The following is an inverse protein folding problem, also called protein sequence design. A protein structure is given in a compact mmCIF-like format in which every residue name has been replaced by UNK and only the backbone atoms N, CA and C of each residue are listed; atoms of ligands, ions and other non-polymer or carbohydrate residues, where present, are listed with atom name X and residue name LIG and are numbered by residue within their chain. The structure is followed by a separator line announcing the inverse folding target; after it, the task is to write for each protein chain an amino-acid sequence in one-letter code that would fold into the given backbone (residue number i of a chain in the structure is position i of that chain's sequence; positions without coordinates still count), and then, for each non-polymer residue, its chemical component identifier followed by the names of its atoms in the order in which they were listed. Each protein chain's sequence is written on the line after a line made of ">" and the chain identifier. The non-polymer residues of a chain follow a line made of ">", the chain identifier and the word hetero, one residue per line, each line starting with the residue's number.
data_IF_586116843062
#
_entry.id   IF_586116843062
#
_cell.length_a   1.000
_cell.length_b   1.000
_cell.length_c   1.000
_cell.angle_alpha   90.00
_cell.angle_beta   90.00
_cell.angle_gamma   90.00
#
_symmetry.space_group_name_H-M   'P 1'
#
loop_
_entity.id
_entity.type
_entity.pdbx_description
1 polymer ?
#
# COMPACT_ATOMS: atom_id res chain seq x y z
N UNK A 1 17.80 -19.28 17.58
CA UNK A 1 17.97 -18.98 16.10
C UNK A 1 18.10 -17.65 15.49
N UNK A 2 19.31 -16.57 16.24
CA UNK A 2 19.35 -15.13 15.97
C UNK A 2 20.20 -14.92 15.25
N UNK A 3 21.27 -15.70 14.71
CA UNK A 3 22.54 -15.35 14.27
C UNK A 3 22.47 -15.34 12.80
N UNK A 4 21.23 -15.93 12.06
CA UNK A 4 20.99 -15.40 10.29
C UNK A 4 20.04 -13.41 10.07
N UNK A 5 19.24 -13.52 11.42
CA UNK A 5 18.59 -12.06 11.48
C UNK A 5 19.83 -10.74 11.48
N UNK A 6 20.87 -11.10 11.95
CA UNK A 6 22.04 -9.88 12.45
C UNK A 6 22.56 -9.98 11.04
N UNK A 7 22.86 -10.89 10.22
CA UNK A 7 23.64 -10.75 9.40
C UNK A 7 22.55 -9.97 8.19
N UNK A 8 21.52 -10.54 7.79
CA UNK A 8 20.31 -9.62 7.01
C UNK A 8 20.50 -8.39 7.15
N UNK A 9 20.25 -7.75 8.49
CA UNK A 9 20.11 -6.65 9.03
C UNK A 9 21.08 -5.75 8.73
N UNK A 10 22.81 -6.25 8.85
CA UNK A 10 23.65 -6.17 8.08
C UNK A 10 24.18 -6.05 6.40
N UNK A 11 23.80 -6.41 6.02
CA UNK A 11 23.58 -6.82 4.63
C UNK A 11 22.90 -5.27 4.19
N UNK A 12 21.79 -5.30 4.53
CA UNK A 12 20.46 -4.16 4.41
C UNK A 12 21.13 -2.76 4.74
N UNK A 13 22.41 -2.95 5.45
CA UNK A 13 22.98 -1.55 6.08
C UNK A 13 23.42 -1.30 5.14
N UNK A 14 24.52 -2.64 4.55
CA UNK A 14 25.84 -2.48 3.60
C UNK A 14 25.09 -2.12 2.09
N UNK A 15 24.03 -2.09 1.69
CA UNK A 15 23.38 -2.29 0.45
C UNK A 15 22.51 -0.87 0.08
N UNK A 16 21.95 -0.28 1.88
CA UNK A 16 21.32 0.72 1.87
C UNK A 16 21.55 2.01 0.97
N UNK A 17 20.64 2.88 -0.34
CA UNK A 17 21.31 3.37 -0.98
C UNK A 17 20.34 4.85 -0.30
N UNK A 18 20.50 5.82 0.98
CA UNK A 18 19.89 6.83 1.16
C UNK A 18 19.64 7.75 0.19
N UNK A 19 19.11 7.82 -1.11
CA UNK A 19 18.98 8.64 -2.43
C UNK A 19 17.98 8.07 -2.97
N UNK A 20 17.77 6.56 -3.06
CA UNK A 20 17.00 5.63 -3.78
C UNK A 20 15.30 5.56 -2.94
N UNK A 21 14.35 6.27 -3.28
CA UNK A 21 12.81 5.63 -2.66
C UNK A 21 13.06 4.71 -2.60
N UNK A 22 13.10 3.77 -3.60
CA UNK A 22 13.00 1.95 -4.00
C UNK A 22 13.86 1.68 -2.31
N UNK A 23 15.21 1.74 -2.57
CA UNK A 23 16.39 1.16 -1.73
C UNK A 23 15.86 1.38 -0.11
N UNK A 24 15.25 2.80 -0.08
CA UNK A 24 14.69 3.08 1.42
C UNK A 24 13.16 2.12 1.69
N UNK A 25 12.56 2.10 0.89
CA UNK A 25 11.25 1.34 1.12
C UNK A 25 11.53 -0.19 1.41
N UNK A 26 12.53 -0.96 0.39
CA UNK A 26 12.57 -1.93 0.65
C UNK A 26 13.65 -2.04 2.13
N UNK A 27 14.18 -1.52 2.57
CA UNK A 27 15.07 -1.74 3.60
C UNK A 27 14.76 -1.33 5.26
N UNK A 28 13.45 -0.09 4.98
CA UNK A 28 12.71 -0.02 5.84
C UNK A 28 11.54 -1.37 6.03
N UNK A 29 10.71 -1.75 4.99
CA UNK A 29 9.67 -2.55 5.33
C UNK A 29 10.49 -3.69 5.84
N UNK A 30 11.80 -4.12 5.19
CA UNK A 30 12.49 -5.65 5.76
C UNK A 30 12.84 -5.37 7.02
N UNK A 31 13.04 -4.23 7.54
CA UNK A 31 13.50 -3.70 9.09
C UNK A 31 12.48 -3.70 9.71
N UNK A 32 10.64 -3.38 9.58
CA UNK A 32 10.21 -3.76 10.28
C UNK A 32 10.20 -5.57 10.71
N UNK A 33 10.46 -6.37 9.65
CA UNK A 33 10.21 -7.62 10.14
C UNK A 33 10.95 -8.13 10.87
N UNK A 34 12.71 -7.62 11.23
CA UNK A 34 13.53 -7.79 11.72
C UNK A 34 13.83 -6.97 13.04
N UNK A 35 13.60 -7.61 14.31
CA UNK A 35 13.46 -7.32 15.37
C UNK A 35 15.08 -6.90 15.82
N UNK A 36 15.16 -5.24 16.10
CA UNK A 36 16.44 -4.87 16.40
C UNK A 36 17.34 -4.51 15.88
N UNK A 37 16.76 -4.02 14.28
CA UNK A 37 17.53 -3.51 12.63
C UNK A 37 16.83 -2.12 12.69
N UNK A 38 17.46 -1.24 13.16
CA UNK A 38 17.02 -0.01 13.25
C UNK A 38 18.13 0.43 11.84
N UNK A 39 17.13 1.21 10.81
CA UNK A 39 17.98 1.41 9.62
C UNK A 39 18.40 3.01 9.83
N UNK A 40 19.44 3.82 9.18
CA UNK A 40 19.99 4.71 9.96
C UNK A 40 19.08 6.27 9.00
N UNK A 41 18.80 7.31 9.33
CA UNK A 41 17.86 7.88 8.49
C UNK A 41 18.53 9.54 8.95
N UNK A 42 19.21 9.95 7.90
CA UNK A 42 19.28 10.97 7.93
C UNK A 42 18.37 12.33 7.45
N UNK A 43 18.39 13.90 7.47
CA UNK A 43 17.37 14.56 7.05
C UNK A 43 17.05 14.64 5.17
N UNK A 44 18.31 14.51 5.05
CA UNK A 44 18.34 14.21 3.44
C UNK A 44 17.35 13.13 3.15
N UNK A 45 17.50 11.98 3.75
CA UNK A 45 16.62 10.75 3.39
C UNK A 45 14.97 11.16 3.33
N UNK A 46 15.16 11.60 4.74
CA UNK A 46 13.49 11.92 5.03
C UNK A 46 12.76 13.33 4.13
N UNK A 47 13.92 14.12 3.42
CA UNK A 47 13.18 15.22 2.34
C UNK A 47 13.43 14.59 1.07
N UNK A 48 13.93 13.51 0.90
CA UNK A 48 14.04 12.76 -0.34
C UNK A 48 12.60 11.77 -0.62
N UNK A 49 12.28 11.38 0.50
CA UNK A 49 10.54 10.67 1.04
C UNK A 49 9.38 11.72 0.61
N UNK A 50 9.60 12.73 1.48
CA UNK A 50 8.73 14.19 1.44
C UNK A 50 8.63 14.33 0.10
N UNK A 51 9.22 14.49 -0.63
CA UNK A 51 9.81 14.63 -2.36
C UNK A 51 8.85 14.34 -3.26
N UNK A 52 8.77 12.27 -2.71
CA UNK A 52 8.06 11.75 -3.44
C UNK A 52 7.19 11.51 -3.57
N UNK A 53 6.57 12.76 -2.53
CA UNK A 53 4.72 12.54 -1.97
C UNK A 53 4.05 13.68 -2.92
N UNK A 54 4.25 13.09 -3.86
CA UNK A 54 3.56 14.72 -4.92
C UNK A 54 3.42 14.01 -6.02
N UNK A 55 1.30 14.27 -6.46
CA UNK A 55 1.15 14.29 -7.49
C UNK A 55 1.64 13.95 -9.12
N UNK A 56 2.89 14.33 -9.25
CA UNK A 56 3.65 14.13 -10.33
C UNK A 56 4.40 13.40 -9.95
N UNK A 57 4.76 12.21 -9.36
CA UNK A 57 5.24 11.52 -9.05
C UNK A 57 4.32 9.91 -9.57
N UNK A 58 4.84 9.03 -9.61
CA UNK A 58 4.12 7.70 -10.00
C UNK A 58 3.73 7.40 -8.65
N UNK A 59 2.32 6.78 -8.92
CA UNK A 59 1.82 6.30 -7.93
C UNK A 59 2.76 4.88 -6.57
N UNK A 60 3.46 4.12 -7.83
CA UNK A 60 4.04 3.22 -7.07
C UNK A 60 5.14 4.29 -6.23
N UNK A 61 5.70 5.26 -6.84
CA UNK A 61 6.99 5.94 -6.02
C UNK A 61 5.96 6.56 -4.60
N UNK A 62 4.71 7.39 -4.65
CA UNK A 62 4.10 7.67 -3.47
C UNK A 62 4.16 6.64 -2.57
N UNK A 63 3.11 5.26 -2.47
CA UNK A 63 3.20 4.12 -2.24
C UNK A 63 4.45 4.12 -1.12
N UNK A 64 5.66 3.94 -2.05
CA UNK A 64 7.25 3.31 -1.41
C UNK A 64 7.99 4.69 -0.43
N UNK A 65 7.49 5.35 -0.96
CA UNK A 65 7.93 7.04 -0.03
C UNK A 65 7.35 6.82 1.07
N UNK A 66 5.96 6.72 0.91
CA UNK A 66 5.11 6.72 2.21
C UNK A 66 5.15 5.76 3.59
N UNK A 67 4.96 4.24 2.93
CA UNK A 67 5.42 2.90 3.40
C UNK A 67 6.52 3.16 3.98
N UNK A 68 7.92 3.63 3.33
CA UNK A 68 9.16 4.17 3.79
C UNK A 68 8.61 5.42 5.57
N UNK A 69 8.25 6.17 5.07
CA UNK A 69 8.25 7.45 5.97
C UNK A 69 7.43 6.80 7.50
N UNK A 70 6.18 5.88 6.78
CA UNK A 70 5.42 5.01 8.08
C UNK A 70 6.22 4.11 8.51
N UNK A 71 7.36 3.31 8.06
CA UNK A 71 7.56 2.20 8.63
C UNK A 71 9.07 2.67 9.34
N UNK A 72 9.43 3.62 8.98
CA UNK A 72 10.84 4.07 9.73
C UNK A 72 10.18 5.45 10.80
N UNK A 73 8.69 5.31 11.25
CA UNK A 73 8.15 6.38 12.02
C UNK A 73 8.63 7.88 12.00
N UNK A 74 8.59 7.85 10.68
CA UNK A 74 8.88 9.38 10.42
C UNK A 74 7.82 10.25 10.55
N UNK A 75 7.59 11.63 10.40
CA UNK A 75 6.73 12.50 10.79
C UNK A 75 6.33 12.59 9.10
N UNK A 76 4.59 12.39 8.78
CA UNK A 76 4.37 12.54 8.01
C UNK A 76 2.76 13.30 7.66
N UNK A 77 2.60 14.22 7.19
CA UNK A 77 1.43 14.76 7.40
C UNK A 77 0.14 14.21 5.93
N UNK A 78 -0.36 13.37 6.62
CA UNK A 78 -1.52 12.43 6.30
C UNK A 78 -2.63 13.40 5.31
N UNK A 79 -2.87 14.70 5.16
CA UNK A 79 -3.64 15.28 4.34
C UNK A 79 -2.73 15.34 3.24
N UNK A 80 -1.74 15.90 3.05
CA UNK A 80 -0.21 15.87 2.10
C UNK A 80 -0.40 14.71 0.98
N UNK A 81 -1.02 13.46 2.11
CA UNK A 81 -0.67 12.43 0.88
C UNK A 81 -2.17 12.12 0.28
N UNK A 82 -3.14 12.48 1.26
CA UNK A 82 -4.48 12.20 0.28
C UNK A 82 -4.42 12.87 -0.74
N UNK A 83 -3.96 14.22 -0.71
CA UNK A 83 -4.06 15.38 -2.03
C UNK A 83 -3.10 14.56 -2.52
N UNK A 84 -2.00 14.40 -2.59
CA UNK A 84 -0.94 13.79 -3.86
C UNK A 84 -1.56 11.97 -4.26
N UNK A 85 -2.23 11.37 -3.34
CA UNK A 85 -2.49 10.27 -3.71
C UNK A 85 -4.09 10.21 -4.88
N UNK A 86 -5.20 11.39 -4.36
CA UNK A 86 -6.25 11.62 -4.92
C UNK A 86 -5.57 12.76 -6.42
N UNK A 87 -4.81 13.62 -6.45
CA UNK A 87 -4.75 14.12 -7.81
C UNK A 87 -3.98 13.48 -8.60
N UNK A 88 -3.20 11.98 -7.95
CA UNK A 88 -2.95 11.18 -8.67
C UNK A 88 -4.01 10.51 -9.53
N UNK A 89 -4.64 9.70 -8.82
CA UNK A 89 -5.67 8.86 -9.20
C UNK A 89 -6.33 9.15 -10.10
N UNK A 90 -6.71 10.87 -10.28
CA UNK A 90 -7.59 11.03 -11.50
C UNK A 90 -6.90 11.05 -12.80
N UNK A 91 -5.59 10.46 -12.75
CA UNK A 91 -5.02 11.03 -13.83
C UNK A 91 -4.90 9.29 -14.08
N UNK A 92 -5.02 8.56 -13.44
CA UNK A 92 -4.51 7.22 -13.62
C UNK A 92 -6.04 5.75 -13.82
N UNK A 93 -5.51 5.07 -14.91
CA UNK A 93 -6.54 4.13 -15.11
C UNK A 93 -5.51 2.68 -14.98
N UNK A 94 -5.01 2.74 -14.41
CA UNK A 94 -4.08 1.40 -14.20
C UNK A 94 -4.73 0.51 -12.56
N UNK A 95 -5.08 -0.16 -13.03
CA UNK A 95 -6.34 -1.02 -11.75
C UNK A 95 -4.73 -1.45 -10.55
N UNK A 96 -3.54 -1.33 -10.80
CA UNK A 96 -2.51 -1.87 -9.86
C UNK A 96 -1.96 -0.34 -9.22
N UNK A 97 -1.69 0.85 -9.89
CA UNK A 97 -2.13 1.79 -9.84
C UNK A 97 -2.42 2.20 -8.50
N UNK A 98 -3.92 2.47 -8.65
CA UNK A 98 -5.20 2.72 -8.04
C UNK A 98 -5.49 2.01 -6.43
N UNK A 99 -4.94 0.46 -6.78
CA UNK A 99 -4.75 -0.54 -5.85
C UNK A 99 -3.77 -0.21 -4.74
N UNK A 100 -2.31 0.39 -5.23
CA UNK A 100 -1.63 0.69 -4.51
C UNK A 100 -2.12 2.44 -3.70
N UNK A 101 -2.77 3.01 -3.83
CA UNK A 101 -3.17 4.21 -3.65
C UNK A 101 -4.08 3.90 -2.27
N UNK A 102 -4.94 2.74 -2.25
CA UNK A 102 -5.67 2.23 -1.59
C UNK A 102 -4.82 1.66 -0.48
N UNK A 103 -3.58 0.74 -0.52
CA UNK A 103 -2.80 0.07 0.19
C UNK A 103 -1.92 1.44 1.12
N UNK A 104 -1.59 2.51 0.61
CA UNK A 104 -1.19 3.68 1.07
C UNK A 104 -2.24 4.37 1.96
N UNK A 105 -3.36 4.43 1.20
CA UNK A 105 -4.34 5.29 1.71
C UNK A 105 -4.69 4.36 3.76
N UNK A 106 -4.60 3.05 3.65
CA UNK A 106 -4.73 2.17 4.96
C UNK A 106 -3.34 2.56 5.74
N UNK A 107 -2.45 3.45 5.94
CA UNK A 107 -1.31 3.64 6.29
C UNK A 107 -1.22 5.29 7.09
N UNK A 108 -1.92 5.62 6.54
CA UNK A 108 -2.85 7.13 7.22
C UNK A 108 -2.89 6.97 8.06
N UNK A 109 -3.60 8.31 8.86
CA UNK A 109 -3.84 8.73 10.31
C UNK A 109 -5.65 8.46 9.85
N UNK A 110 -6.10 7.83 10.95
CA UNK A 110 -7.64 8.09 11.19
C UNK A 110 -8.23 8.89 10.88
N UNK A 111 -7.54 10.42 10.96
CA UNK A 111 -8.07 11.85 10.68
C UNK A 111 -7.88 11.81 9.78
N UNK A 112 -7.58 11.40 8.42
CA UNK A 112 -7.55 11.63 7.10
C UNK A 112 -8.92 11.75 6.40
N UNK A 113 -8.95 12.73 5.17
CA UNK A 113 -10.15 12.54 4.49
C UNK A 113 -9.91 11.44 3.66
N UNK A 114 -10.36 10.30 3.71
CA UNK A 114 -10.09 8.84 3.07
C UNK A 114 -11.46 8.86 2.13
N UNK A 115 -12.40 9.40 2.01
CA UNK A 115 -13.58 9.02 1.91
C UNK A 115 -13.58 9.29 0.16
N UNK A 116 -12.91 9.83 -0.41
CA UNK A 116 -12.78 9.92 -2.40
C UNK A 116 -11.75 8.81 -2.31
N UNK A 117 -10.32 8.42 -1.70
CA UNK A 117 -9.89 7.10 -1.65
C UNK A 117 -10.62 5.58 -1.67
N UNK A 118 -11.64 5.87 -0.68
CA UNK A 118 -12.54 4.80 -0.39
C UNK A 118 -13.33 4.02 -1.65
N UNK A 119 -14.19 5.35 -2.45
CA UNK A 119 -15.21 5.51 -3.41
C UNK A 119 -14.55 4.80 -4.50
N UNK A 120 -13.29 4.47 -4.97
CA UNK A 120 -12.09 3.48 -5.82
C UNK A 120 -12.61 2.00 -5.57
N UNK A 121 -12.53 1.67 -4.45
CA UNK A 121 -13.24 0.43 -4.32
C UNK A 121 -14.37 -0.08 -5.14
N UNK A 122 -14.87 1.03 -4.78
CA UNK A 122 -16.41 0.54 -5.88
C UNK A 122 -16.12 0.90 -6.94
N UNK A 123 -15.63 1.24 -8.08
CA UNK A 123 -15.28 1.62 -8.77
C UNK A 123 -14.06 0.73 -9.78
N UNK A 124 -13.21 -0.08 -8.38
CA UNK A 124 -12.11 -1.13 -9.06
C UNK A 124 -13.09 -2.13 -9.25
N UNK A 125 -13.91 -2.10 -8.38
CA UNK A 125 -14.83 -3.42 -8.12
C UNK A 125 -15.89 -3.66 -9.34
N UNK A 126 -16.44 -3.05 -9.62
CA UNK A 126 -17.01 -2.42 -11.53
C UNK A 126 -16.09 -3.12 -12.96
N UNK A 127 -14.97 -2.94 -12.16
CA UNK A 127 -14.10 -3.42 -13.74
C UNK A 127 -13.12 -4.57 -13.30
N UNK A 128 -14.06 -5.25 -12.39
CA UNK A 128 -14.15 -6.72 -12.69
C UNK A 128 -14.55 -7.66 -13.88
N UNK A 129 -13.76 -8.59 -14.59
CA UNK A 129 -14.44 -9.81 -15.30
C UNK A 129 -14.77 -10.47 -14.54
N UNK A 130 -15.95 -11.17 -15.48
CA UNK A 130 -16.90 -12.40 -14.98
C UNK A 130 -15.92 -13.75 -15.79
N UNK A 131 -15.45 -14.03 -15.05
CA UNK A 131 -14.75 -15.82 -15.72
C UNK A 131 -15.38 -16.50 -15.60
N UNK A 132 -16.44 -17.29 -16.33
CA UNK A 132 -16.89 -18.36 -16.65
C UNK A 132 -18.23 -18.59 -15.91
N UNK A 133 -18.66 -17.02 -15.20
CA UNK A 133 -20.06 -17.62 -14.36
C UNK A 133 -20.05 -17.81 -12.40
N UNK A 134 -18.01 -18.03 -12.21
CA UNK A 134 -17.47 -18.66 -11.08
C UNK A 134 -17.03 -17.73 -10.44
N UNK A 135 -16.52 -16.98 -11.60
CA UNK A 135 -14.83 -15.63 -10.72
C UNK A 135 -15.15 -14.54 -10.86
N UNK A 136 -14.84 -13.60 -9.96
CA UNK A 136 -14.57 -12.18 -11.03
C UNK A 136 -13.37 -12.21 -10.25
N UNK A 137 -12.45 -11.11 -11.66
CA UNK A 137 -11.08 -11.17 -11.82
C UNK A 137 -10.76 -9.76 -12.74
N UNK A 138 -9.58 -9.26 -12.55
CA UNK A 138 -9.12 -8.27 -13.22
C UNK A 138 -8.82 -8.91 -14.26
N UNK A 139 -8.67 -8.09 -15.51
CA UNK A 139 -7.82 -8.87 -17.05
C UNK A 139 -5.92 -9.40 -16.46
N UNK A 140 -5.48 -7.95 -15.78
CA UNK A 140 -4.65 -8.40 -15.38
C UNK A 140 -3.89 -9.52 -14.43
N UNK A 141 -4.86 -10.42 -13.85
CA UNK A 141 -4.19 -11.79 -13.72
C UNK A 141 -4.96 -11.65 -11.98
N UNK A 142 -4.72 -13.06 -11.57
CA UNK A 142 -5.19 -13.47 -10.16
C UNK A 142 -4.16 -12.20 -9.56
N UNK A 143 -3.15 -11.85 -9.23
CA UNK A 143 -2.26 -11.15 -8.29
C UNK A 143 -3.17 -9.77 -7.99
N UNK A 144 -3.18 -9.23 -9.34
CA UNK A 144 -3.67 -7.54 -9.54
C UNK A 144 -5.12 -7.96 -8.34
N UNK A 145 -6.03 -9.30 -8.84
CA UNK A 145 -7.51 -9.04 -7.84
C UNK A 145 -7.18 -9.41 -6.65
N UNK A 146 -5.83 -10.30 -6.27
CA UNK A 146 -5.46 -10.14 -4.78
C UNK A 146 -4.85 -9.58 -3.92
N UNK A 147 -4.32 -8.25 -4.68
CA UNK A 147 -3.86 -7.23 -4.13
C UNK A 147 -5.07 -6.51 -3.79
N UNK A 148 -6.07 -5.98 -4.75
CA UNK A 148 -7.05 -5.12 -4.51
C UNK A 148 -7.92 -5.60 -3.44
N UNK A 149 -8.08 -6.97 -3.41
CA UNK A 149 -8.89 -7.75 -2.30
C UNK A 149 -8.30 -7.43 -0.95
N UNK A 150 -6.98 -7.47 -0.95
CA UNK A 150 -6.45 -7.28 0.51
C UNK A 150 -6.15 -5.73 0.67
N UNK A 151 -5.83 -4.94 -0.20
CA UNK A 151 -5.93 -3.29 -0.31
C UNK A 151 -7.24 -2.72 0.36
N UNK A 152 -8.65 -3.23 -0.64
CA UNK A 152 -9.82 -2.80 0.13
C UNK A 152 -10.20 -3.23 1.49
N UNK A 153 -9.75 -4.64 2.43
CA UNK A 153 -10.13 -4.66 3.45
C UNK A 153 -9.11 -4.08 4.04
N UNK A 154 -7.85 -4.21 4.27
CA UNK A 154 -6.73 -3.11 4.90
C UNK A 154 -7.34 -1.53 4.55
N UNK A 155 -7.79 -0.99 4.14
CA UNK A 155 -8.20 0.53 3.84
C UNK A 155 -9.99 0.58 4.95
N UNK A 156 -10.64 -0.45 4.72
CA UNK A 156 -11.68 -0.60 5.35
C UNK A 156 -12.02 -0.68 6.53
N UNK A 157 -11.02 -1.66 6.79
CA UNK A 157 -10.68 -2.37 8.50
C UNK A 157 -10.23 -0.98 9.05
N UNK A 158 -9.23 0.09 8.45
CA UNK A 158 -8.72 1.17 9.25
C UNK A 158 -9.12 2.39 9.78
N UNK A 159 -10.66 2.18 8.28
CA UNK A 159 -11.57 3.28 8.81
C UNK A 159 -13.12 2.88 9.12
N UNK A 160 -12.70 1.79 9.73
CA UNK A 160 -13.67 0.71 10.65
C UNK A 160 -15.23 0.56 9.57
N UNK A 161 -15.18 0.35 8.35
CA UNK A 161 -16.42 0.39 7.56
C UNK A 161 -15.97 -1.15 6.65
N UNK A 162 -17.68 -1.25 6.61
CA UNK A 162 -17.07 -2.63 5.58
C UNK A 162 -16.88 -2.50 4.47
N UNK A 163 -15.94 -3.44 3.81
CA UNK A 163 -15.42 -3.21 2.33
C UNK A 163 -16.41 -3.16 1.64
N UNK A 164 -16.95 -2.10 0.57
CA UNK A 164 -18.39 -2.40 -0.33
C UNK A 164 -18.04 -3.36 -1.28
N UNK A 165 -17.44 -4.42 -1.28
CA UNK A 165 -17.37 -5.58 -2.22
C UNK A 165 -18.80 -5.81 -2.23
N UNK A 166 -19.49 -5.96 -2.65
CA UNK A 166 -20.99 -6.55 -2.43
C UNK A 166 -21.07 -7.26 -3.62
N UNK A 167 -20.74 -7.67 -4.67
CA UNK A 167 -20.40 -8.85 -6.38
C UNK A 167 -19.56 -9.83 -5.78
N UNK A 168 -18.30 -9.27 -5.64
CA UNK A 168 -17.28 -10.21 -4.92
C UNK A 168 -17.43 -11.17 -4.10
N UNK A 169 -18.08 -10.45 -3.27
CA UNK A 169 -18.74 -11.76 -2.08
C UNK A 169 -19.15 -13.04 -2.49
N UNK A 170 -20.34 -13.12 -3.59
CA UNK A 170 -21.06 -14.39 -4.03
C UNK A 170 -19.53 -15.25 -4.77
N UNK A 171 -18.86 -14.75 -5.47
CA UNK A 171 -18.08 -15.49 -6.05
C UNK A 171 -16.86 -16.06 -5.59
N UNK A 172 -15.76 -15.26 -4.63
CA UNK A 172 -14.91 -15.62 -3.69
C UNK A 172 -14.89 -16.40 -2.50
N UNK A 173 -16.07 -15.94 -2.26
CA UNK A 173 -16.60 -16.91 -0.85
C UNK A 173 -17.47 -18.18 -0.61
N UNK A 174 -17.35 -18.67 -1.92
CA UNK A 174 -17.93 -20.06 -2.25
C UNK A 174 -16.82 -21.32 -1.99
N UNK A 175 -15.15 -20.83 -1.98
CA UNK A 175 -14.18 -21.44 -1.66
C UNK A 175 -13.12 -21.38 -0.50
N UNK A 176 -13.44 -19.93 0.07
CA UNK A 176 -12.43 -19.07 1.03
C UNK A 176 -13.63 -18.80 2.42
N UNK A 177 -13.59 -19.88 3.24
CA UNK A 177 -14.11 -19.33 4.59
C UNK A 177 -13.01 -18.74 5.55
N UNK A 178 -12.70 -17.69 5.08
CA UNK A 178 -12.06 -16.58 6.07
C UNK A 178 -13.12 -16.15 7.01
N UNK A 179 -13.00 -17.49 8.18
CA UNK A 179 -13.56 -16.78 9.75
C UNK A 179 -12.32 -15.68 10.48
N UNK A 180 -12.68 -14.57 10.33
CA UNK A 180 -12.12 -13.75 11.76
C UNK A 180 -12.57 -14.14 12.87
N UNK A 181 -11.77 -14.76 13.70
CA UNK A 181 -12.17 -14.93 14.54
C UNK A 181 -11.46 -14.25 16.25
#
# INVERSE_FOLDING_TARGET
>A
MCFCLQGVCQFIKSQLDPTSVDSLFFASETSQAISGCEIPVSNETRDILLAAVSEDSSMTQIHRAVSALSSLGLPLTSQEVVGALTGRINKEDNVMAITSALLTAARLSQDAELGGILEEIEDLTARLDDLGGIYLQFEEGLEATAMFVAAAYSLSDHVDMEPPLKEVRSALWRHVRITCS
#
